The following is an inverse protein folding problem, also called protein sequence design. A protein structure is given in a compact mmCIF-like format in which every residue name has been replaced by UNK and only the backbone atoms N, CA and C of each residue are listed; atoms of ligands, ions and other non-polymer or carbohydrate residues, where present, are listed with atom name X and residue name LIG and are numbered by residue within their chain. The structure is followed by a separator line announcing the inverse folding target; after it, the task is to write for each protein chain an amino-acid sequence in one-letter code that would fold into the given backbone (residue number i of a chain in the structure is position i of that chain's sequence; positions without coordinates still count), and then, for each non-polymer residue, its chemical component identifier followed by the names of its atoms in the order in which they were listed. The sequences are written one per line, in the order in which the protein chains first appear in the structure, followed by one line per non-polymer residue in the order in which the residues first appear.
data_IF_181151019626
#
_entry.id   IF_181151019626
#
_cell.length_a   1.000
_cell.length_b   1.000
_cell.length_c   1.000
_cell.angle_alpha   90.00
_cell.angle_beta   90.00
_cell.angle_gamma   90.00
#
_symmetry.space_group_name_H-M   'P 1'
#
loop_
_entity.id
_entity.type
_entity.pdbx_description
1 polymer ?
#
# COMPACT_ATOMS: atom_id res chain seq x y z
N UNK A 1 -12.55 -5.45 3.70
CA UNK A 1 -10.97 -5.22 4.35
C UNK A 1 -11.10 -4.07 3.83
N UNK A 2 -9.96 -3.34 4.56
CA UNK A 2 -9.68 -2.13 4.93
C UNK A 2 -8.05 -2.25 5.15
N UNK A 3 -7.21 -1.42 4.55
CA UNK A 3 -5.73 -1.73 4.40
C UNK A 3 -5.61 -0.66 4.59
N UNK A 4 -4.98 -0.19 5.88
CA UNK A 4 -4.58 1.06 6.06
C UNK A 4 -2.82 1.04 6.18
N UNK A 5 -1.93 1.38 5.08
CA UNK A 5 -0.93 1.54 5.22
C UNK A 5 -0.40 2.18 6.09
N UNK A 6 0.99 1.52 6.64
CA UNK A 6 1.38 1.33 8.02
C UNK A 6 2.24 3.22 7.96
N UNK A 7 2.67 3.43 6.85
CA UNK A 7 2.85 4.76 6.60
C UNK A 7 2.04 5.82 6.49
N UNK A 8 0.46 5.57 7.15
CA UNK A 8 -0.26 6.91 7.06
C UNK A 8 0.23 7.36 8.38
N UNK A 9 1.32 8.13 8.85
CA UNK A 9 1.11 9.12 9.85
C UNK A 9 0.39 10.72 9.07
N UNK A 10 -0.24 11.05 10.15
CA UNK A 10 -0.93 12.42 9.83
C UNK A 10 -0.31 13.48 8.91
N UNK A 11 1.09 13.46 8.23
CA UNK A 11 1.83 14.45 7.13
C UNK A 11 2.12 13.29 6.14
N UNK A 12 1.80 12.27 5.99
CA UNK A 12 2.56 11.20 5.19
C UNK A 12 0.88 10.56 4.83
N UNK A 13 0.26 10.50 3.54
CA UNK A 13 -0.21 9.64 3.11
C UNK A 13 -0.11 8.45 1.61
N UNK A 14 -0.19 7.08 2.10
CA UNK A 14 -0.45 6.19 1.03
C UNK A 14 -1.21 6.39 -0.29
N UNK A 15 -1.40 6.17 -1.73
CA UNK A 15 -2.22 6.36 -2.65
C UNK A 15 -1.32 5.29 -3.71
N UNK A 16 -2.72 5.33 -4.53
CA UNK A 16 -2.48 4.52 -6.22
C UNK A 16 -1.88 2.97 -5.77
N UNK A 17 -2.83 2.07 -4.93
CA UNK A 17 -3.27 0.56 -4.80
C UNK A 17 -2.93 0.22 -5.81
N UNK A 18 -2.06 -0.74 -5.93
CA UNK A 18 -2.39 -1.78 -6.62
C UNK A 18 -1.77 -2.93 -6.89
N UNK A 19 -2.69 -4.24 -6.79
CA UNK A 19 -2.87 -5.43 -6.78
C UNK A 19 -2.05 -6.16 -7.93
N UNK A 20 -0.62 -7.10 -7.46
CA UNK A 20 -0.19 -7.65 -8.31
C UNK A 20 -0.45 -9.41 -8.00
N UNK A 21 -1.23 -10.19 -8.75
CA UNK A 21 -1.88 -11.78 -8.49
C UNK A 21 -0.44 -12.73 -9.26
N UNK A 22 0.15 -12.79 -8.31
CA UNK A 22 1.62 -13.98 -8.75
C UNK A 22 1.22 -15.35 -9.02
N UNK A 23 0.63 -15.97 -7.42
CA UNK A 23 0.50 -17.28 -7.28
C UNK A 23 -0.69 -17.32 -6.17
N UNK A 24 -1.70 -18.06 -6.22
CA UNK A 24 -2.14 -18.00 -5.10
C UNK A 24 -2.94 -17.28 -4.17
N UNK A 25 -2.88 -17.48 -3.08
CA UNK A 25 -3.38 -16.61 -1.95
C UNK A 25 -2.59 -15.36 -1.80
N UNK A 26 -1.65 -15.17 -2.57
CA UNK A 26 -0.30 -14.44 -1.99
C UNK A 26 -0.57 -13.08 -2.95
N UNK A 27 -0.71 -11.93 -2.23
CA UNK A 27 -0.75 -10.99 -3.14
C UNK A 27 0.17 -9.65 -2.76
N UNK A 28 1.07 -8.97 -3.30
CA UNK A 28 2.00 -7.87 -3.49
C UNK A 28 0.87 -6.64 -3.74
N UNK A 29 0.35 -5.69 -2.56
CA UNK A 29 0.29 -4.70 -2.78
C UNK A 29 1.03 -3.52 -3.16
N UNK A 30 1.62 -2.98 -4.28
CA UNK A 30 1.98 -1.87 -4.42
C UNK A 30 1.55 -0.70 -3.76
N UNK A 31 2.41 0.41 -3.70
CA UNK A 31 1.38 1.64 -3.22
C UNK A 31 2.42 2.89 -3.42
N UNK A 32 2.27 3.76 -3.31
CA UNK A 32 2.95 4.69 -3.31
C UNK A 32 2.63 5.89 -2.14
N UNK A 33 3.95 6.65 -1.28
CA UNK A 33 4.30 7.33 -0.25
C UNK A 33 4.32 8.78 -0.74
N UNK A 34 3.55 9.37 -0.34
CA UNK A 34 3.62 11.35 -0.33
C UNK A 34 4.40 11.55 0.88
N UNK A 35 5.21 12.80 1.28
CA UNK A 35 4.91 13.60 2.50
C UNK A 35 5.57 14.76 1.77
N UNK A 36 5.94 15.87 2.75
CA UNK A 36 6.06 17.01 2.75
C UNK A 36 7.16 17.15 1.40
N UNK A 37 7.14 18.43 1.28
CA UNK A 37 7.97 19.17 -0.54
C UNK A 37 9.07 18.99 0.08
N UNK A 38 9.69 19.58 1.21
CA UNK A 38 10.51 19.68 2.00
C UNK A 38 11.58 18.63 2.55
N UNK A 39 10.66 17.16 2.64
CA UNK A 39 11.40 15.89 3.31
C UNK A 39 11.38 15.23 2.06
N UNK A 40 10.81 15.20 0.41
CA UNK A 40 11.19 14.81 -0.42
C UNK A 40 12.29 15.38 -1.31
N UNK A 41 12.35 17.12 -0.98
CA UNK A 41 13.98 17.61 -1.30
C UNK A 41 15.34 16.61 -1.05
N UNK A 42 15.37 16.72 0.26
CA UNK A 42 15.76 15.92 1.09
C UNK A 42 15.95 14.61 1.14
N UNK A 43 15.09 13.46 0.86
CA UNK A 43 15.23 11.96 0.52
C UNK A 43 14.31 11.98 -0.28
N UNK A 44 14.37 11.55 -1.84
CA UNK A 44 13.43 11.09 -2.72
C UNK A 44 13.09 9.58 -2.86
N UNK A 45 13.90 8.91 -1.58
CA UNK A 45 13.22 7.53 -1.91
C UNK A 45 11.77 7.58 -1.10
N UNK A 46 11.02 8.86 -0.53
CA UNK A 46 10.44 8.75 -0.02
C UNK A 46 9.42 8.64 -1.03
N UNK A 47 9.03 9.11 -2.52
CA UNK A 47 8.42 8.51 -3.41
C UNK A 47 8.71 7.20 -4.58
N UNK A 48 9.17 6.18 -3.51
CA UNK A 48 9.64 4.89 -4.19
C UNK A 48 8.93 4.24 -3.68
N UNK A 49 7.70 3.28 -4.31
CA UNK A 49 7.03 2.46 -4.37
C UNK A 49 7.25 1.43 -3.24
N UNK A 50 5.97 1.44 -2.44
CA UNK A 50 6.28 0.08 -1.33
C UNK A 50 5.56 -1.28 -1.56
N UNK A 51 5.86 -2.31 -1.29
CA UNK A 51 5.33 -3.39 -1.47
C UNK A 51 5.14 -4.13 0.10
N UNK A 52 3.73 -4.38 -0.43
CA UNK A 52 3.48 -5.21 1.48
C UNK A 52 3.08 -6.63 0.65
N UNK A 53 3.35 -7.65 1.00
CA UNK A 53 2.88 -9.34 1.18
C UNK A 53 1.32 -9.07 1.27
N UNK A 54 0.22 -9.50 1.30
CA UNK A 54 -1.33 -9.60 1.62
C UNK A 54 -1.68 -11.28 0.84
N UNK A 55 -1.97 -12.04 2.12
CA UNK A 55 -2.95 -13.03 1.97
C UNK A 55 -4.14 -12.60 2.35
N UNK A 56 -4.68 -13.15 1.59
CA UNK A 56 -6.45 -12.98 1.47
C UNK A 56 -6.56 -14.71 1.65
N UNK A 57 -7.45 -14.62 3.01
CA UNK A 57 -8.40 -15.94 3.01
C UNK A 57 -9.47 -16.13 1.83
N UNK A 58 -9.89 -16.69 1.14
CA UNK A 58 -11.13 -17.26 0.51
C UNK A 58 -11.99 -17.22 1.31
N UNK A 59 -12.21 -16.33 2.21
CA UNK A 59 -13.57 -16.05 3.29
C UNK A 59 -14.94 -15.94 1.94
N UNK A 60 -15.86 -16.60 1.51
CA UNK A 60 -16.84 -15.79 0.50
C UNK A 60 -17.85 -14.54 1.22
N UNK A 61 -17.60 -13.62 -0.12
CA UNK A 61 -17.90 -12.33 0.54
C UNK A 61 -19.39 -12.99 0.84
N UNK A 62 -20.18 -12.57 1.86
CA UNK A 62 -21.52 -12.54 2.02
C UNK A 62 -22.38 -11.96 1.34
N UNK A 63 -23.39 -12.62 0.58
CA UNK A 63 -24.45 -12.34 0.30
C UNK A 63 -25.28 -10.90 1.05
N UNK A 64 -25.13 -9.60 0.71
CA UNK A 64 -26.01 -8.98 1.28
C UNK A 64 -27.05 -8.78 0.91
#
# INVERSE_FOLDING_TARGET
MILDPPENDATRYAYNPTFLHLAGDSYPLAYNVNGPLADILVDNTICRPRFRLVRLSTQPLADS
#
